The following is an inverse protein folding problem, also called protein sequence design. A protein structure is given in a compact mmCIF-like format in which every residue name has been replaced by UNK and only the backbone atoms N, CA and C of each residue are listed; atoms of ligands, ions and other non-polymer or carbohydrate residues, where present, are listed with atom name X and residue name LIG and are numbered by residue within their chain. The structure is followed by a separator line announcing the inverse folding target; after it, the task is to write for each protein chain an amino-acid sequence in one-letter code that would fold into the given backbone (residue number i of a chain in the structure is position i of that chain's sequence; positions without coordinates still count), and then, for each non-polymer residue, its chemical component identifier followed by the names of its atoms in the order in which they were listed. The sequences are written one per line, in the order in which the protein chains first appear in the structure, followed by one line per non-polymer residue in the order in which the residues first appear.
data_IF_336156298597
#
_entry.id   IF_336156298597
#
_cell.length_a   1.000
_cell.length_b   1.000
_cell.length_c   1.000
_cell.angle_alpha   90.00
_cell.angle_beta   90.00
_cell.angle_gamma   90.00
#
_symmetry.space_group_name_H-M   'P 1'
#
loop_
_entity.id
_entity.type
_entity.pdbx_description
1 polymer ?
#
# COMPACT_ATOMS: atom_id res chain seq x y z
N UNK A 1 4.42 8.49 -20.60
CA UNK A 1 3.04 8.20 -20.32
C UNK A 1 2.26 9.18 -19.99
N UNK A 2 1.26 9.11 -20.76
CA UNK A 2 0.70 10.70 -20.56
C UNK A 2 -0.36 10.48 -19.13
N UNK A 3 -0.55 11.35 -18.48
CA UNK A 3 -0.90 11.22 -17.14
C UNK A 3 -2.31 10.58 -16.90
N UNK A 4 -3.42 10.90 -17.97
CA UNK A 4 -4.82 10.02 -17.56
C UNK A 4 -4.28 8.88 -17.51
N UNK A 5 -3.58 8.49 -18.62
CA UNK A 5 -3.48 6.74 -18.64
C UNK A 5 -2.39 6.13 -17.44
N UNK A 6 -1.69 7.27 -17.30
CA UNK A 6 -1.10 6.65 -15.63
C UNK A 6 -1.81 6.28 -14.59
N UNK A 7 -3.25 7.60 -14.62
CA UNK A 7 -3.54 7.57 -13.73
C UNK A 7 -4.66 5.83 -13.54
N UNK A 8 -5.27 5.92 -15.04
CA UNK A 8 -5.98 4.59 -15.52
C UNK A 8 -5.09 3.23 -14.98
N UNK A 9 -3.97 3.32 -15.74
CA UNK A 9 -2.95 2.26 -15.33
C UNK A 9 -2.86 1.86 -13.48
N UNK A 10 -2.93 2.64 -12.50
CA UNK A 10 -2.91 2.90 -11.17
C UNK A 10 -4.42 2.29 -11.29
N UNK A 11 -5.24 2.81 -11.33
CA UNK A 11 -6.83 2.03 -10.98
C UNK A 11 -6.82 0.58 -11.50
N UNK A 12 -6.65 0.32 -12.37
CA UNK A 12 -6.30 -1.46 -13.31
C UNK A 12 -5.77 -2.05 -12.56
N UNK A 13 -4.18 -1.73 -12.65
CA UNK A 13 -3.29 -2.44 -11.99
C UNK A 13 -3.50 -2.80 -10.66
N UNK A 14 -4.14 -1.52 -9.70
CA UNK A 14 -3.71 -1.85 -8.18
C UNK A 14 -5.34 -2.63 -7.81
N UNK A 15 -6.30 -1.92 -8.51
CA UNK A 15 -7.85 -2.99 -8.01
C UNK A 15 -7.85 -4.46 -8.34
N UNK A 16 -6.96 -4.65 -9.26
CA UNK A 16 -6.37 -6.22 -9.99
C UNK A 16 -5.78 -7.03 -9.22
N UNK A 17 -4.46 -6.17 -8.32
CA UNK A 17 -3.52 -6.44 -8.07
C UNK A 17 -4.25 -6.84 -6.62
N UNK A 18 -5.22 -6.48 -5.39
CA UNK A 18 -5.93 -6.86 -4.66
C UNK A 18 -6.53 -7.66 -4.76
N UNK A 19 -7.70 -8.00 -6.02
CA UNK A 19 -7.80 -9.44 -6.63
C UNK A 19 -7.05 -10.47 -6.30
N UNK A 20 -6.06 -10.75 -6.86
CA UNK A 20 -5.17 -11.22 -6.93
C UNK A 20 -4.07 -11.98 -5.14
N UNK A 21 -4.51 -10.78 -4.57
CA UNK A 21 -3.71 -10.77 -3.05
C UNK A 21 -5.10 -11.17 -2.64
N UNK A 22 -5.55 -11.14 -2.20
CA UNK A 22 -6.96 -11.92 -1.51
C UNK A 22 -7.82 -13.17 -2.17
N UNK A 23 -7.28 -13.74 -3.25
CA UNK A 23 -7.14 -14.75 -3.69
C UNK A 23 -6.12 -15.88 -3.29
N UNK A 24 -4.55 -15.35 -3.06
CA UNK A 24 -3.79 -15.59 -2.68
C UNK A 24 -3.43 -16.20 -1.17
N UNK A 25 -3.91 -14.94 -0.17
CA UNK A 25 -4.08 -15.07 1.44
C UNK A 25 -5.22 -15.91 1.44
N UNK A 26 -6.25 -16.14 0.97
CA UNK A 26 -7.49 -17.48 1.13
C UNK A 26 -6.63 -18.89 0.90
N UNK A 27 -5.97 -18.61 -0.35
CA UNK A 27 -5.72 -20.02 -0.42
C UNK A 27 -4.06 -20.36 0.44
N UNK A 28 -3.66 -19.39 1.10
CA UNK A 28 -2.13 -19.40 1.89
C UNK A 28 -1.98 -18.30 2.17
N UNK A 29 -2.84 -18.11 3.54
CA UNK A 29 -2.60 -17.01 4.75
C UNK A 29 -1.26 -16.63 4.88
N UNK A 30 0.06 -17.48 5.04
CA UNK A 30 1.47 -17.17 5.40
C UNK A 30 2.00 -16.44 4.00
N UNK A 31 1.67 -16.69 2.64
CA UNK A 31 2.35 -16.49 1.44
C UNK A 31 2.64 -14.94 1.26
N UNK A 32 2.42 -14.32 2.64
CA UNK A 32 2.89 -12.58 2.15
C UNK A 32 3.84 -12.44 1.91
N UNK A 33 4.95 -13.16 2.78
CA UNK A 33 6.39 -12.78 2.18
C UNK A 33 6.74 -13.11 0.73
N UNK A 34 6.71 -14.55 0.24
CA UNK A 34 6.62 -14.96 -1.17
C UNK A 34 6.32 -14.29 -1.76
N UNK A 35 4.93 -13.54 -1.33
CA UNK A 35 4.32 -12.55 -2.61
C UNK A 35 4.95 -11.29 -2.74
N UNK A 36 5.71 -10.84 -1.79
CA UNK A 36 6.46 -9.62 -1.70
C UNK A 36 7.56 -9.74 -2.24
N UNK A 37 8.64 -10.74 -1.87
CA UNK A 37 9.73 -11.29 -2.77
C UNK A 37 9.54 -11.08 -4.12
N UNK A 38 8.30 -11.90 -4.43
CA UNK A 38 8.34 -12.18 -5.99
C UNK A 38 8.24 -10.81 -6.60
N UNK A 39 7.51 -9.78 -5.86
CA UNK A 39 7.50 -8.82 -6.71
C UNK A 39 8.42 -7.96 -6.97
N UNK A 40 9.15 -7.77 -5.78
CA UNK A 40 10.37 -6.96 -5.45
C UNK A 40 11.21 -7.52 -6.27
N UNK A 41 11.49 -9.16 -6.79
CA UNK A 41 12.32 -9.84 -7.84
C UNK A 41 12.14 -9.43 -9.01
N UNK A 42 11.09 -9.42 -9.29
CA UNK A 42 10.38 -8.78 -10.53
C UNK A 42 10.57 -7.24 -11.25
N UNK A 43 10.37 -6.50 -10.14
CA UNK A 43 10.90 -5.11 -10.54
C UNK A 43 11.70 -4.90 -9.96
N UNK A 44 13.11 -5.72 -9.38
CA UNK A 44 14.48 -5.48 -9.86
C UNK A 44 14.77 -5.58 -10.73
N UNK A 45 14.62 -6.68 -11.37
CA UNK A 45 14.89 -7.75 -13.08
C UNK A 45 14.63 -6.96 -13.84
N UNK A 46 13.78 -6.51 -13.94
CA UNK A 46 12.95 -5.38 -14.83
C UNK A 46 14.35 -4.06 -14.82
N UNK A 47 14.14 -3.68 -13.80
CA UNK A 47 14.99 -2.39 -13.36
C UNK A 47 16.37 -2.39 -14.02
N UNK A 48 17.23 -3.66 -13.35
CA UNK A 48 18.66 -4.45 -13.80
C UNK A 48 18.57 -3.94 -15.17
N UNK A 49 17.53 -5.06 -16.17
CA UNK A 49 17.44 -5.42 -17.49
C UNK A 49 17.57 -3.34 -18.11
N UNK A 50 16.25 -2.72 -17.88
CA UNK A 50 16.02 -1.72 -18.82
C UNK A 50 16.66 -0.09 -18.11
N UNK A 51 16.87 -0.30 -16.75
CA UNK A 51 16.82 1.31 -15.87
C UNK A 51 18.42 1.20 -16.07
N UNK A 52 19.64 -0.12 -15.25
CA UNK A 52 20.69 -0.07 -15.10
C UNK A 52 21.39 -0.53 -16.29
N UNK A 53 20.46 -0.90 -17.02
CA UNK A 53 21.09 -1.27 -19.09
C UNK A 53 22.25 -2.42 -18.61
N UNK A 54 21.91 -3.51 -17.46
CA UNK A 54 22.77 -4.62 -17.44
C UNK A 54 24.00 -3.73 -16.16
N UNK A 55 23.84 -2.71 -15.83
CA UNK A 55 24.95 -2.06 -14.74
C UNK A 55 25.72 -1.55 -15.27
N UNK A 56 25.76 -0.98 -16.56
CA UNK A 56 26.04 0.13 -17.04
C UNK A 56 25.97 1.69 -17.01
N UNK A 57 24.62 2.05 -16.29
CA UNK A 57 24.01 3.56 -15.65
C UNK A 57 24.23 3.49 -14.18
N UNK A 58 25.39 4.44 -13.50
CA UNK A 58 25.58 5.09 -12.31
C UNK A 58 23.78 5.02 -11.77
N UNK A 59 23.87 5.14 -10.70
CA UNK A 59 22.78 5.94 -9.85
C UNK A 59 23.02 7.38 -9.92
N UNK A 60 22.19 8.89 -10.01
CA UNK A 60 22.51 9.68 -9.71
C UNK A 60 21.83 10.42 -8.17
N UNK A 61 21.22 9.49 -7.63
CA UNK A 61 21.05 9.31 -6.00
C UNK A 61 21.66 8.46 -5.34
N UNK A 62 21.98 8.92 -4.28
CA UNK A 62 23.36 8.36 -3.80
C UNK A 62 23.08 7.25 -2.70
N UNK A 63 23.73 6.00 -2.89
CA UNK A 63 23.47 4.43 -2.56
C UNK A 63 23.37 4.58 -0.83
N UNK A 64 23.68 5.43 -0.68
CA UNK A 64 23.18 5.83 1.00
C UNK A 64 21.81 6.41 1.35
N UNK A 65 21.38 7.00 0.85
CA UNK A 65 20.14 7.93 0.93
C UNK A 65 19.32 6.59 0.22
N UNK A 66 19.46 6.02 -0.63
CA UNK A 66 18.95 4.88 -0.70
C UNK A 66 18.33 4.15 0.17
N UNK A 67 19.47 3.57 1.42
CA UNK A 67 19.66 2.75 2.22
C UNK A 67 19.09 3.34 3.29
N UNK A 68 18.84 4.41 3.30
CA UNK A 68 18.29 5.13 4.58
C UNK A 68 16.52 4.83 4.40
N UNK A 69 15.49 5.02 2.80
CA UNK A 69 15.09 4.84 2.41
C UNK A 69 14.24 3.41 2.33
N UNK A 70 15.19 2.20 2.44
CA UNK A 70 14.91 0.87 2.24
C UNK A 70 15.03 0.25 3.58
N UNK A 71 15.91 0.82 4.62
CA UNK A 71 15.62 0.43 6.43
C UNK A 71 14.38 0.70 6.22
N UNK A 72 14.00 2.33 5.73
CA UNK A 72 11.95 2.54 6.53
C UNK A 72 11.49 1.68 5.90
N UNK A 73 11.22 1.21 4.67
CA UNK A 73 10.64 0.72 3.87
C UNK A 73 10.37 -0.75 4.43
N UNK A 74 11.59 -1.44 4.91
CA UNK A 74 11.80 -2.80 5.53
C UNK A 74 11.25 -2.60 7.05
N UNK A 75 11.42 -1.93 7.71
CA UNK A 75 10.92 -1.83 8.79
C UNK A 75 9.24 -1.81 8.71
N UNK A 76 9.08 -1.11 7.84
CA UNK A 76 7.21 -0.37 7.80
C UNK A 76 6.78 -1.67 7.38
N UNK A 77 7.52 -2.56 6.13
CA UNK A 77 6.48 -3.24 5.65
C UNK A 77 6.55 -4.73 6.38
N UNK A 78 7.78 -5.06 7.74
CA UNK A 78 7.70 -5.69 8.37
C UNK A 78 6.49 -5.85 9.32
N UNK A 79 6.54 -4.45 10.11
CA UNK A 79 5.08 -4.15 11.19
C UNK A 79 4.09 -4.11 10.34
N UNK A 80 4.03 -3.60 9.45
CA UNK A 80 2.49 -3.45 8.56
C UNK A 80 2.28 -5.34 8.09
N UNK A 81 3.00 -6.08 8.02
CA UNK A 81 3.05 -7.82 7.57
C UNK A 81 3.02 -8.72 8.57
N UNK A 82 3.20 -8.28 9.88
CA UNK A 82 3.10 -8.91 10.76
C UNK A 82 2.03 -8.19 11.76
N UNK A 83 1.55 -6.99 11.53
CA UNK A 83 0.17 -7.03 12.05
C UNK A 83 -0.83 -7.63 11.90
N UNK A 84 -1.14 -8.72 10.52
CA UNK A 84 -2.26 -9.56 10.65
C UNK A 84 -2.09 -10.96 11.43
N UNK A 85 -1.05 -10.80 11.80
CA UNK A 85 -0.67 -11.96 12.95
C UNK A 85 -1.23 -11.54 14.49
N UNK A 86 -1.33 -10.10 14.55
CA UNK A 86 -2.06 -9.67 15.68
C UNK A 86 -3.33 -9.19 16.36
N UNK A 87 -4.22 -10.17 15.38
CA UNK A 87 -5.77 -10.52 14.99
C UNK A 87 -6.28 -9.23 14.30
N UNK A 88 -5.63 -8.26 13.18
CA UNK A 88 -5.96 -7.20 12.79
C UNK A 88 -6.91 -7.82 11.32
N UNK A 89 -7.95 -7.42 11.21
CA UNK A 89 -8.73 -7.46 9.89
C UNK A 89 -8.03 -6.59 9.05
N UNK A 90 -8.08 -7.22 7.72
CA UNK A 90 -7.64 -6.49 6.10
C UNK A 90 -8.52 -5.42 6.21
N UNK A 91 -9.39 -4.89 6.45
CA UNK A 91 -10.27 -3.93 6.19
C UNK A 91 -9.87 -2.88 7.62
N UNK A 92 -9.58 -3.06 8.56
CA UNK A 92 -9.05 -1.86 9.49
C UNK A 92 -7.46 -2.13 9.20
N UNK A 93 -6.59 -2.42 9.05
CA UNK A 93 -5.18 -2.27 8.47
C UNK A 93 -5.28 -1.35 6.98
N UNK A 94 -6.43 -1.81 6.65
CA UNK A 94 -6.51 -0.55 5.48
C UNK A 94 -6.93 0.76 5.67
N UNK A 95 -7.59 1.10 6.67
CA UNK A 95 -8.28 1.83 7.54
C UNK A 95 -6.91 2.85 8.24
N UNK A 96 -6.32 2.27 9.04
CA UNK A 96 -5.34 2.82 10.10
C UNK A 96 -4.45 3.36 8.72
N UNK A 97 -3.98 2.28 7.27
CA UNK A 97 -3.46 2.76 6.50
C UNK A 97 -3.54 4.25 5.66
N UNK A 98 -4.88 5.19 5.90
CA UNK A 98 -5.17 6.20 5.69
C UNK A 98 -4.72 7.33 6.67
N UNK A 99 -4.09 6.51 7.58
CA UNK A 99 -4.17 7.45 8.90
C UNK A 99 -2.46 8.33 8.63
N UNK A 100 -1.86 7.74 7.59
CA UNK A 100 -0.90 8.34 7.20
C UNK A 100 -0.74 9.53 6.67
N UNK A 101 -1.59 10.38 6.78
CA UNK A 101 -1.71 11.88 6.24
C UNK A 101 -1.67 12.57 7.49
N UNK A 102 -2.47 12.27 8.67
CA UNK A 102 -2.13 12.50 10.09
C UNK A 102 -0.24 12.40 10.34
N UNK A 103 -0.30 11.16 10.21
CA UNK A 103 1.12 11.20 10.32
C UNK A 103 2.52 12.02 9.67
N UNK A 104 2.18 12.43 8.30
CA UNK A 104 2.97 12.98 7.55
C UNK A 104 2.59 14.55 7.84
N UNK A 105 1.35 15.07 8.37
CA UNK A 105 1.01 16.72 8.87
C UNK A 105 2.04 17.18 10.12
N UNK A 106 1.40 15.99 11.06
CA UNK A 106 2.34 15.63 12.17
C UNK A 106 4.01 15.99 12.38
N UNK A 107 4.99 15.08 11.73
CA UNK A 107 5.98 15.39 10.87
C UNK A 107 6.19 16.53 10.04
N UNK A 108 5.22 16.79 9.31
CA UNK A 108 5.52 18.12 8.49
C UNK A 108 5.65 19.40 9.28
N UNK A 109 4.69 19.50 10.35
CA UNK A 109 5.08 20.49 11.56
C UNK A 109 6.54 20.52 12.57
N UNK A 110 6.34 19.41 12.64
CA UNK A 110 7.52 19.09 13.61
C UNK A 110 8.96 19.37 13.10
N UNK A 111 9.08 18.48 12.08
CA UNK A 111 10.32 18.78 11.05
C UNK A 111 10.52 19.67 9.86
N UNK A 112 9.78 19.97 9.46
CA UNK A 112 9.67 20.78 8.49
C UNK A 112 9.17 21.96 9.10
N UNK A 113 8.60 22.14 10.04
CA UNK A 113 8.43 23.40 10.53
C UNK A 113 6.79 24.13 9.52
N UNK A 114 6.27 23.45 8.60
CA UNK A 114 5.05 23.61 8.14
C UNK A 114 4.05 24.22 8.61
N UNK A 115 3.59 25.00 8.39
CA UNK A 115 2.44 25.89 9.16
C UNK A 115 0.59 25.60 8.04
N UNK A 116 -0.17 24.92 8.08
CA UNK A 116 -1.03 24.34 7.56
C UNK A 116 -2.86 24.94 8.01
N UNK A 117 -3.39 24.89 6.90
CA UNK A 117 -4.45 25.77 6.81
C UNK A 117 -5.62 25.02 7.19
N UNK A 118 -6.79 25.99 8.32
CA UNK A 118 -7.58 25.23 9.06
C UNK A 118 -8.20 23.97 8.52
N UNK A 119 -8.42 24.12 7.06
CA UNK A 119 -9.72 22.95 6.50
C UNK A 119 -8.54 21.34 6.64
N UNK A 120 -6.98 21.62 6.49
CA UNK A 120 -6.09 20.96 6.77
C UNK A 120 -6.44 19.94 8.53
N UNK A 121 -6.81 20.98 9.22
CA UNK A 121 -6.80 20.28 10.74
C UNK A 121 -8.05 19.72 11.01
N UNK A 122 -9.37 20.47 10.09
CA UNK A 122 -10.50 19.75 10.36
C UNK A 122 -10.13 18.02 9.58
N UNK A 123 -9.54 18.33 8.33
CA UNK A 123 -9.64 17.24 7.59
C UNK A 123 -8.87 15.49 8.79
N UNK A 124 -8.04 16.20 9.23
CA UNK A 124 -7.22 15.65 10.23
C UNK A 124 -8.12 14.97 11.37
N UNK A 125 -9.34 15.74 12.28
CA UNK A 125 -9.95 15.50 12.87
C UNK A 125 -10.86 14.51 12.49
N UNK A 126 -11.39 14.39 11.14
CA UNK A 126 -12.41 13.92 10.42
C UNK A 126 -11.52 12.33 10.23
N UNK A 127 -10.55 12.42 9.87
CA UNK A 127 -9.73 10.99 9.77
C UNK A 127 -9.62 10.07 10.85
N UNK A 128 -9.13 11.18 11.95
CA UNK A 128 -9.02 10.44 13.07
C UNK A 128 -10.32 9.82 13.53
N UNK A 129 -11.61 10.62 13.70
CA UNK A 129 -12.75 10.60 14.20
C UNK A 129 -13.32 9.00 13.64
N UNK A 130 -12.90 8.65 12.09
CA UNK A 130 -13.20 7.49 11.47
C UNK A 130 -12.45 6.44 11.71
N UNK A 131 -11.15 6.29 11.76
CA UNK A 131 -10.15 5.62 12.80
C UNK A 131 -10.83 5.08 14.16
N UNK A 132 -10.58 5.84 15.11
CA UNK A 132 -11.28 5.73 15.98
C UNK A 132 -12.81 5.09 15.81
N UNK A 133 -13.65 5.32 15.05
CA UNK A 133 -15.00 4.49 15.79
C UNK A 133 -14.97 3.14 14.43
N UNK A 134 -14.27 2.70 13.47
CA UNK A 134 -13.58 1.67 12.91
C UNK A 134 -12.90 0.62 14.09
N UNK A 135 -12.22 1.03 14.88
CA UNK A 135 -11.19 0.48 15.67
C UNK A 135 -12.10 -0.02 16.77
N UNK A 136 -12.72 0.97 17.42
CA UNK A 136 -14.05 0.22 18.66
C UNK A 136 -14.94 -0.77 18.43
N UNK A 137 -15.43 -0.70 16.59
CA UNK A 137 -16.14 -1.44 16.26
C UNK A 137 -15.55 -2.74 15.80
N UNK A 138 -14.12 -2.76 15.40
CA UNK A 138 -13.68 -3.70 14.83
C UNK A 138 -12.99 -4.48 16.45
N UNK A 139 -12.63 -3.78 17.31
CA UNK A 139 -12.50 -4.53 18.93
C UNK A 139 -13.32 -4.90 19.61
N UNK A 140 -14.78 -4.66 19.16
CA UNK A 140 -15.82 -5.25 19.85
C UNK A 140 -16.33 -6.75 19.52
N UNK A 141 -15.51 -7.03 18.48
CA UNK A 141 -15.76 -8.76 18.06
C UNK A 141 -14.56 -8.96 17.76
N UNK A 142 -13.63 -9.16 18.65
CA UNK A 142 -11.92 -10.30 18.06
C UNK A 142 -12.34 -11.30 18.17
N UNK A 143 -12.31 -11.97 17.14
CA UNK A 143 -12.52 -13.42 17.02
C UNK A 143 -10.81 -13.42 16.88
N UNK A 144 -10.26 -14.75 16.76
CA UNK A 144 -9.17 -15.05 16.76
C UNK A 144 -8.60 -15.26 15.19
N UNK A 145 -7.62 -14.29 14.81
CA UNK A 145 -7.40 -14.70 12.79
C UNK A 145 -6.71 -15.29 12.18
N UNK A 146 -5.79 -16.09 13.44
CA UNK A 146 -5.03 -16.85 13.51
C UNK A 146 -5.71 -18.52 12.76
N UNK A 147 -5.04 -19.59 12.37
CA UNK A 147 -5.94 -21.05 11.81
C UNK A 147 -5.21 -21.33 12.66
N UNK A 148 -5.99 -22.44 13.76
CA UNK A 148 -6.21 -23.18 14.76
C UNK A 148 -5.01 -24.44 14.55
N UNK A 149 -3.68 -23.83 15.12
CA UNK A 149 -2.25 -25.11 15.11
C UNK A 149 -3.32 -26.36 15.58
N UNK A 150 -3.13 -27.12 15.71
CA UNK A 150 -3.88 -28.22 16.34
C UNK A 150 -3.50 -28.90 17.31
N UNK A 151 -2.20 -27.45 18.07
CA UNK A 151 -2.05 -28.06 19.21
C UNK A 151 -1.70 -26.50 20.33
N UNK A 152 -2.50 -25.55 20.06
CA UNK A 152 -2.17 -24.31 20.84
C UNK A 152 -3.44 -24.48 21.48
N UNK A 153 -3.36 -24.18 22.70
CA UNK A 153 -4.31 -23.90 23.92
C UNK A 153 -5.62 -22.75 23.31
N UNK A 154 -6.55 -23.11 23.59
CA UNK A 154 -7.57 -21.83 23.76
C UNK A 154 -7.01 -21.02 24.37
N UNK A 155 -7.09 -19.66 23.33
CA UNK A 155 -6.85 -18.08 23.70
C UNK A 155 -7.78 -18.06 24.73
N UNK A 156 -7.56 -17.29 25.53
CA UNK A 156 -8.89 -16.36 26.49
C UNK A 156 -8.84 -14.93 25.66
N UNK A 157 -9.98 -14.54 26.16
CA UNK A 157 -10.43 -13.04 24.99
C UNK A 157 -9.62 -11.78 25.86
N UNK A 158 -8.93 -12.31 27.17
CA UNK A 158 -7.94 -11.16 26.70
C UNK A 158 -6.33 -11.49 26.78
N UNK A 159 -6.28 -11.87 26.29
CA UNK A 159 -4.92 -12.45 25.26
C UNK A 159 -5.64 -11.87 23.87
N UNK A 160 -6.37 -11.96 23.40
CA UNK A 160 -7.16 -12.04 21.86
C UNK A 160 -7.17 -10.44 21.89
N UNK A 161 -7.72 -9.47 23.21
CA UNK A 161 -7.58 -8.08 23.20
C UNK A 161 -6.10 -7.73 23.06
N UNK A 162 -5.33 -8.37 24.07
CA UNK A 162 -3.61 -7.96 24.10
C UNK A 162 -3.11 -7.91 22.82
N UNK A 163 -3.10 -9.27 22.33
CA UNK A 163 -2.52 -9.09 20.67
C UNK A 163 -2.77 -7.83 20.16
N UNK A 164 -4.59 -8.24 20.26
CA UNK A 164 -5.18 -6.44 18.92
C UNK A 164 -4.57 -5.45 19.41
N UNK A 165 -4.32 -4.77 20.75
CA UNK A 165 -3.55 -3.44 21.08
C UNK A 165 -2.36 -3.98 20.51
N UNK A 166 -1.58 -4.70 20.49
CA UNK A 166 -0.48 -4.44 20.04
C UNK A 166 -0.05 -4.92 18.69
N UNK A 167 -1.23 -5.05 17.97
CA UNK A 167 -1.06 -5.26 16.28
C UNK A 167 -1.31 -3.63 16.27
N UNK A 168 -2.01 -2.87 17.06
CA UNK A 168 -2.63 -1.22 16.72
C UNK A 168 -1.37 -0.62 17.13
N UNK A 169 -0.91 -0.71 17.95
CA UNK A 169 0.45 0.28 18.54
C UNK A 169 1.46 -0.16 17.54
N UNK A 170 1.94 -1.79 16.36
CA UNK A 170 2.72 -1.64 15.66
C UNK A 170 2.07 -1.17 14.56
N UNK A 171 0.95 -0.85 14.43
CA UNK A 171 0.28 -0.43 13.03
C UNK A 171 1.03 0.96 12.71
N UNK A 172 0.64 1.58 13.91
CA UNK A 172 0.96 3.08 14.46
C UNK A 172 2.36 3.37 14.57
N UNK A 173 2.99 2.50 14.73
CA UNK A 173 4.48 3.06 14.07
C UNK A 173 4.92 2.88 12.82
N UNK A 174 4.60 1.78 12.22
CA UNK A 174 4.84 1.56 11.02
C UNK A 174 3.66 2.67 9.96
N UNK A 175 3.00 3.60 10.39
CA UNK A 175 2.12 4.80 9.99
C UNK A 175 3.51 5.87 9.54
N UNK A 176 4.09 5.72 11.11
CA UNK A 176 4.66 7.41 11.30
C UNK A 176 6.22 6.80 10.46
N UNK A 177 6.94 5.75 10.46
CA UNK A 177 7.75 5.16 9.80
C UNK A 177 7.77 5.60 7.80
N UNK A 178 6.22 5.21 7.34
CA UNK A 178 5.69 5.51 6.45
C UNK A 178 5.56 6.82 5.87
N UNK A 179 5.31 7.49 6.99
CA UNK A 179 5.05 9.05 6.48
C UNK A 179 6.41 10.06 6.35
N UNK A 180 7.60 9.06 7.71
CA UNK A 180 9.11 9.85 7.41
C UNK A 180 9.84 9.77 6.07
N UNK A 181 9.39 7.96 5.83
CA UNK A 181 9.56 7.96 4.44
C UNK A 181 9.52 8.48 3.36
N UNK A 182 7.68 8.48 3.17
CA UNK A 182 7.27 10.06 2.60
C UNK A 182 8.19 11.27 2.26
N UNK A 183 8.31 11.38 3.32
CA UNK A 183 9.05 13.29 3.38
C UNK A 183 10.51 13.26 3.14
N UNK A 184 11.15 12.02 3.07
CA UNK A 184 12.40 11.75 3.34
C UNK A 184 12.83 11.42 1.29
N UNK A 185 11.68 10.97 0.83
CA UNK A 185 11.70 11.06 -0.75
C UNK A 185 11.22 12.48 -1.31
N UNK A 186 10.52 12.94 -0.63
CA UNK A 186 10.74 14.37 -1.12
C UNK A 186 11.62 15.77 -1.44
N UNK A 187 12.78 14.95 0.03
CA UNK A 187 13.72 15.65 0.46
C UNK A 187 14.85 15.47 -0.55
N UNK A 188 14.83 13.68 -1.32
CA UNK A 188 15.52 13.58 -1.72
C UNK A 188 14.97 14.03 -3.35
N UNK A 189 14.05 14.27 -3.81
CA UNK A 189 13.63 14.26 -5.14
C UNK A 189 13.86 16.33 -5.28
N UNK A 190 13.68 17.11 -4.42
CA UNK A 190 14.38 17.99 -4.28
C UNK A 190 16.08 18.27 -4.78
N UNK A 191 16.71 17.49 -3.95
CA UNK A 191 18.02 18.03 -3.94
C UNK A 191 18.57 17.36 -5.06
N UNK A 192 18.23 15.88 -5.53
CA UNK A 192 18.59 15.34 -6.82
C UNK A 192 17.85 15.68 -7.95
N UNK A 193 16.50 15.91 -7.71
CA UNK A 193 15.71 15.74 -9.30
C UNK A 193 14.67 14.34 -8.95
N UNK A 194 13.83 14.41 -10.15
CA UNK A 194 12.91 13.22 -9.98
C UNK A 194 13.61 12.40 -11.05
N UNK A 195 13.92 10.92 -10.66
CA UNK A 195 14.54 9.84 -11.46
C UNK A 195 12.97 8.69 -11.09
N UNK A 196 12.41 8.86 -11.62
CA UNK A 196 11.04 7.68 -11.30
C UNK A 196 11.68 6.48 -11.45
N UNK A 197 12.25 6.17 -12.66
CA UNK A 197 12.52 4.41 -12.99
C UNK A 197 13.69 4.07 -12.13
N UNK A 198 14.82 5.26 -12.20
CA UNK A 198 15.81 4.93 -11.16
C UNK A 198 15.51 4.70 -9.55
N UNK A 199 14.41 5.24 -8.92
CA UNK A 199 14.16 5.28 -7.64
C UNK A 199 12.73 3.98 -7.54
N UNK A 200 12.38 3.49 -8.24
CA UNK A 200 11.65 2.54 -8.48
C UNK A 200 12.36 1.18 -8.54
N UNK A 201 13.80 1.35 -9.35
CA UNK A 201 14.46 0.22 -9.04
C UNK A 201 15.77 -0.03 -7.99
N UNK A 202 15.92 0.93 -7.88
CA UNK A 202 16.72 1.21 -6.14
C UNK A 202 16.21 0.76 -4.87
N UNK A 203 14.68 0.93 -5.10
CA UNK A 203 13.81 0.71 -3.80
C UNK A 203 13.62 -0.54 -3.54
N UNK A 204 13.58 -1.45 -4.73
CA UNK A 204 13.00 -2.74 -4.89
C UNK A 204 14.23 -3.69 -5.02
N UNK A 205 15.11 -3.60 -5.19
CA UNK A 205 17.05 -4.01 -5.48
C UNK A 205 17.65 -4.19 -3.97
N UNK A 206 17.60 -2.66 -3.63
CA UNK A 206 18.35 -2.87 -1.91
C UNK A 206 18.07 -3.77 -1.11
N UNK A 207 16.82 -3.63 -0.59
CA UNK A 207 15.81 -4.57 0.09
C UNK A 207 15.88 -5.89 -0.24
N UNK A 208 16.40 -6.53 -0.99
CA UNK A 208 16.53 -7.99 -1.70
C UNK A 208 17.27 -8.37 -0.62
N UNK A 209 18.33 -8.38 -0.66
CA UNK A 209 19.17 -9.10 0.71
C UNK A 209 18.77 -9.35 1.65
N UNK A 210 17.62 -8.08 2.28
CA UNK A 210 17.29 -8.40 3.78
C UNK A 210 16.34 -9.66 3.42
N UNK A 211 15.40 -10.70 2.78
CA UNK A 211 14.85 -11.61 2.34
C UNK A 211 15.27 -12.58 2.54
N UNK A 212 17.26 -12.60 2.82
CA UNK A 212 17.48 -14.05 2.76
C UNK A 212 16.93 -14.79 4.47
N UNK A 213 16.91 -13.33 5.52
CA UNK A 213 16.24 -13.87 6.69
C UNK A 213 14.71 -14.63 6.70
N UNK A 214 14.30 -14.04 5.83
CA UNK A 214 13.05 -14.71 5.38
C UNK A 214 12.97 -15.69 4.47
N UNK A 215 13.83 -16.56 4.22
CA UNK A 215 13.79 -17.61 2.87
C UNK A 215 13.39 -19.11 3.56
N UNK A 216 13.47 -19.69 4.74
CA UNK A 216 12.33 -20.41 5.26
C UNK A 216 10.93 -20.43 4.78
N UNK A 217 10.63 -19.51 5.37
CA UNK A 217 8.91 -19.18 4.93
C UNK A 217 8.74 -18.81 3.70
N UNK A 218 9.63 -18.08 2.92
CA UNK A 218 9.41 -18.03 1.15
C UNK A 218 9.34 -19.18 1.08
N UNK A 219 10.32 -20.34 0.98
CA UNK A 219 10.84 -21.54 0.47
C UNK A 219 9.34 -22.48 0.56
N UNK A 220 8.77 -22.43 2.12
CA UNK A 220 7.92 -23.39 3.19
C UNK A 220 6.49 -22.73 1.90
N UNK A 221 6.42 -21.60 1.43
CA UNK A 221 5.26 -21.22 0.80
C UNK A 221 5.35 -21.58 -0.66
N UNK A 222 6.63 -21.83 -0.95
CA UNK A 222 7.02 -21.80 -2.47
C UNK A 222 6.59 -23.23 -3.21
N UNK A 223 6.57 -24.04 -1.90
CA UNK A 223 6.54 -25.70 -1.89
C UNK A 223 5.13 -25.83 -2.37
N UNK A 224 4.43 -25.02 -1.17
CA UNK A 224 2.81 -24.71 -1.08
C UNK A 224 1.93 -24.45 -2.42
N UNK A 225 2.78 -23.35 -3.18
CA UNK A 225 2.53 -22.67 -3.87
C UNK A 225 2.56 -24.07 -5.50
N UNK A 226 3.63 -24.19 -5.41
CA UNK A 226 4.13 -25.44 -6.88
C UNK A 226 3.12 -26.33 -6.32
N UNK A 227 2.84 -27.00 -5.72
CA UNK A 227 2.10 -28.28 -5.06
C UNK A 227 0.32 -27.89 -5.18
N UNK A 228 -0.15 -26.99 -5.71
CA UNK A 228 -1.35 -26.39 -5.23
C UNK A 228 -1.94 -27.24 -6.74
N UNK A 229 -3.53 -27.08 -6.63
CA UNK A 229 -4.28 -27.93 -7.26
C UNK A 229 -3.74 -27.35 -8.71
N UNK A 230 -3.93 -28.14 -10.23
CA UNK A 230 -3.77 -27.84 -10.96
C UNK A 230 -4.97 -26.48 -11.97
N UNK A 231 -4.84 -25.42 -12.30
CA UNK A 231 -5.61 -24.80 -12.86
C UNK A 231 -5.53 -24.45 -14.57
N UNK A 232 -6.61 -25.13 -15.54
CA UNK A 232 -6.15 -24.79 -16.96
C UNK A 232 -5.73 -23.09 -17.50
N UNK A 233 -5.52 -22.88 -17.85
CA UNK A 233 -5.53 -20.95 -18.03
C UNK A 233 -6.19 -21.03 -19.50
N UNK A 234 -7.06 -19.97 -19.44
CA UNK A 234 -8.27 -20.01 -20.09
C UNK A 234 -7.92 -19.61 -21.54
N UNK A 235 -6.74 -18.67 -21.70
CA UNK A 235 -6.02 -18.41 -22.86
C UNK A 235 -5.22 -19.00 -23.71
N UNK A 236 -4.15 -20.17 -22.81
CA UNK A 236 -3.16 -20.80 -23.45
C UNK A 236 -2.93 -21.71 -23.27
N UNK A 237 -4.29 -22.74 -22.82
CA UNK A 237 -4.21 -23.92 -22.79
C UNK A 237 -3.41 -25.04 -21.79
N UNK A 238 -2.46 -24.26 -21.29
CA UNK A 238 -1.61 -24.45 -20.35
C UNK A 238 -2.14 -24.82 -19.15
N UNK A 239 -1.42 -25.92 -18.29
CA UNK A 239 -1.89 -26.11 -17.05
C UNK A 239 -1.20 -25.92 -16.16
N UNK A 240 -1.23 -25.43 -14.98
CA UNK A 240 -0.38 -24.72 -14.10
C UNK A 240 -0.75 -24.71 -12.37
N UNK A 241 -0.34 -24.87 -11.26
CA UNK A 241 -0.98 -24.44 -10.24
C UNK A 241 -1.24 -23.14 -10.11
N UNK A 242 -2.57 -23.65 -9.43
CA UNK A 242 -3.31 -22.40 -9.45
C UNK A 242 -2.97 -21.15 -8.65
N UNK A 243 -1.97 -21.36 -7.46
CA UNK A 243 -1.40 -20.31 -6.86
C UNK A 243 -0.37 -19.73 -7.15
N UNK A 244 0.43 -20.44 -8.22
CA UNK A 244 1.73 -19.89 -9.16
C UNK A 244 0.95 -18.76 -10.29
N UNK A 245 -0.36 -19.17 -10.78
CA UNK A 245 -0.98 -18.40 -11.59
C UNK A 245 -1.52 -17.05 -11.28
N UNK A 246 -1.86 -16.88 -9.89
CA UNK A 246 -2.32 -16.01 -8.88
C UNK A 246 -1.17 -14.64 -8.21
N UNK A 247 -0.04 -15.41 -8.02
CA UNK A 247 1.22 -14.98 -7.78
C UNK A 247 1.29 -14.55 -9.21
N UNK A 248 1.72 -15.02 -10.56
CA UNK A 248 1.87 -14.06 -11.80
C UNK A 248 1.19 -13.24 -11.93
N UNK A 249 -0.36 -13.16 -11.59
CA UNK A 249 -1.48 -12.15 -11.86
C UNK A 249 -1.18 -10.86 -10.58
N UNK A 250 -0.76 -11.34 -9.60
CA UNK A 250 0.01 -10.25 -8.34
C UNK A 250 0.60 -9.39 -9.02
N UNK A 251 2.22 -10.34 -9.24
CA UNK A 251 3.43 -9.87 -9.65
C UNK A 251 3.15 -8.73 -10.71
N UNK A 252 2.63 -8.91 -11.87
CA UNK A 252 2.23 -8.14 -13.21
C UNK A 252 1.53 -6.70 -12.69
N UNK A 253 0.15 -7.19 -12.09
CA UNK A 253 -0.43 -6.29 -11.93
C UNK A 253 0.00 -5.04 -10.69
N UNK A 254 0.54 -5.47 -9.97
CA UNK A 254 1.37 -4.93 -8.94
C UNK A 254 2.44 -4.06 -9.45
N UNK A 255 3.43 -4.83 -10.74
CA UNK A 255 4.70 -3.78 -11.54
C UNK A 255 3.71 -2.78 -12.15
N UNK A 256 2.66 -2.70 -13.17
CA UNK A 256 1.68 -2.10 -13.41
C UNK A 256 1.32 -0.82 -12.65
N UNK A 257 0.81 -1.06 -11.37
CA UNK A 257 0.11 -0.38 -10.67
C UNK A 257 1.43 0.37 -9.97
N UNK A 258 3.01 0.10 -9.35
CA UNK A 258 3.69 0.87 -8.93
C UNK A 258 4.55 1.77 -9.86
N UNK A 259 4.78 1.30 -10.91
CA UNK A 259 5.46 2.16 -12.21
C UNK A 259 4.51 2.99 -12.42
N UNK A 260 3.09 3.29 -12.53
CA UNK A 260 2.93 4.39 -12.63
C UNK A 260 2.17 5.06 -12.24
N UNK A 261 2.27 4.85 -10.66
CA UNK A 261 2.07 5.16 -9.14
C UNK A 261 3.95 5.97 -9.62
N UNK A 262 4.84 5.50 -9.67
CA UNK A 262 6.28 6.13 -9.51
C UNK A 262 6.05 7.24 -10.29
N UNK A 263 5.52 7.12 -12.22
CA UNK A 263 5.26 8.01 -12.69
C UNK A 263 4.41 9.52 -12.45
N UNK A 264 3.55 8.97 -11.79
CA UNK A 264 2.93 10.13 -11.16
C UNK A 264 3.23 11.01 -10.56
N UNK A 265 4.31 10.25 -9.50
CA UNK A 265 4.59 10.71 -8.46
C UNK A 265 5.97 12.20 -8.97
N UNK A 266 6.28 11.64 -10.35
CA UNK A 266 7.29 12.83 -11.06
C UNK A 266 6.30 14.01 -11.78
N UNK A 267 5.29 13.39 -12.10
CA UNK A 267 4.93 14.13 -13.33
C UNK A 267 3.77 14.73 -12.73
N UNK A 268 3.00 14.57 -11.08
CA UNK A 268 2.07 15.74 -11.06
C UNK A 268 1.92 15.24 -9.56
N UNK A 269 1.93 16.72 -8.91
CA UNK A 269 1.89 17.45 -7.41
C UNK A 269 1.24 16.06 -6.99
N UNK A 270 2.49 16.10 -5.51
CA UNK A 270 2.23 15.25 -4.65
C UNK A 270 0.34 15.06 -3.96
N UNK A 271 -0.73 16.13 -4.03
CA UNK A 271 -1.60 15.88 -3.73
C UNK A 271 -2.63 15.05 -4.75
N UNK A 272 -2.04 15.13 -6.01
CA UNK A 272 -2.80 14.34 -7.04
C UNK A 272 -2.75 13.36 -6.72
N UNK A 273 -1.04 12.74 -6.77
CA UNK A 273 -0.76 11.84 -6.19
C UNK A 273 -1.54 10.64 -4.94
N UNK A 274 -1.02 11.52 -3.92
CA UNK A 274 -2.01 10.94 -2.86
C UNK A 274 -3.56 11.08 -3.16
N UNK A 275 -4.14 11.99 -3.67
CA UNK A 275 -5.87 11.30 -4.36
C UNK A 275 -5.80 10.25 -5.29
N UNK A 276 -5.08 10.38 -5.85
CA UNK A 276 -5.49 8.81 -6.99
C UNK A 276 -4.96 7.73 -6.27
N UNK A 277 -3.95 7.56 -5.26
CA UNK A 277 -3.86 6.40 -4.18
C UNK A 277 -4.81 6.41 -2.77
N UNK A 278 -5.52 7.20 -2.37
CA UNK A 278 -6.72 7.61 -1.87
C UNK A 278 -8.04 6.91 -2.56
N UNK A 279 -8.20 6.82 -3.82
CA UNK A 279 -9.71 6.48 -4.53
C UNK A 279 -9.05 4.97 -4.27
N UNK A 280 -7.92 5.15 -5.07
CA UNK A 280 -7.58 3.75 -5.33
C UNK A 280 -7.66 3.08 -3.98
N UNK A 281 -7.20 3.09 -2.85
CA UNK A 281 -7.43 2.59 -1.68
C UNK A 281 -8.83 2.06 -1.12
N UNK A 282 -9.53 3.16 -1.32
CA UNK A 282 -11.22 3.22 -1.26
C UNK A 282 -11.79 2.21 -1.94
N UNK A 283 -11.55 2.41 -3.58
CA UNK A 283 -12.46 1.41 -4.16
C UNK A 283 -11.91 0.11 -3.92
N UNK A 284 -10.62 0.13 -3.42
CA UNK A 284 -9.89 -1.86 -3.14
C UNK A 284 -10.86 -2.31 -2.05
N UNK A 285 -11.22 -1.15 -1.47
CA UNK A 285 -12.07 -1.43 0.13
C UNK A 285 -13.28 -1.78 -0.41
N UNK A 286 -14.11 -0.78 -1.36
CA UNK A 286 -15.55 -1.07 -1.13
C UNK A 286 -15.71 -2.91 -2.15
N UNK A 287 -14.65 -2.54 -3.06
CA UNK A 287 -14.32 -4.01 -3.76
C UNK A 287 -14.23 -5.53 -2.68
N UNK A 288 -13.44 -5.11 -1.87
CA UNK A 288 -12.90 -6.21 -0.80
C UNK A 288 -14.54 -6.81 0.09
N UNK A 289 -15.02 -5.79 0.35
CA UNK A 289 -16.18 -6.27 1.48
C UNK A 289 -17.20 -6.48 0.71
N UNK A 290 -17.54 -5.85 -1.00
CA UNK A 290 -18.61 -6.47 -1.51
C UNK A 290 -18.59 -8.06 -2.06
N UNK A 291 -17.16 -8.08 -2.72
CA UNK A 291 -17.05 -9.26 -3.59
C UNK A 291 -16.91 -10.46 -2.85
N UNK A 292 -15.88 -9.92 -1.47
CA UNK A 292 -15.50 -10.93 -0.36
C UNK A 292 -16.37 -11.11 0.67
N UNK A 293 -17.51 -10.33 0.87
CA UNK A 293 -18.35 -10.24 1.66
C UNK A 293 -17.91 -10.43 3.57
N UNK A 294 -16.53 -9.81 3.77
CA UNK A 294 -16.01 -9.11 4.88
C UNK A 294 -17.23 -8.86 5.60
N UNK A 295 -17.58 -9.12 7.10
CA UNK A 295 -18.11 -8.53 7.62
C UNK A 295 -17.84 -6.94 7.79
N UNK A 296 -19.08 -6.18 7.86
CA UNK A 296 -18.38 -4.65 7.74
C UNK A 296 -20.10 -4.35 8.16
N UNK A 297 -20.21 -3.81 9.19
CA UNK A 297 -21.01 -2.88 10.17
C UNK A 297 -21.62 -1.23 9.47
N UNK A 298 -23.02 -0.71 9.62
CA UNK A 298 -23.22 0.08 9.58
C UNK A 298 -21.84 1.48 9.99
N UNK A 299 -21.67 1.10 11.09
CA UNK A 299 -20.45 2.24 11.81
C UNK A 299 -19.30 1.90 11.07
N UNK A 300 -18.84 1.06 10.44
CA UNK A 300 -17.57 0.72 9.42
C UNK A 300 -17.89 1.73 8.37
N UNK A 301 -19.01 1.64 7.90
CA UNK A 301 -19.01 2.92 6.76
C UNK A 301 -19.11 4.02 7.13
N UNK A 302 -19.48 4.57 8.41
CA UNK A 302 -19.51 5.78 8.96
C UNK A 302 -18.37 5.97 8.60
N UNK A 303 -17.45 5.56 9.60
CA UNK A 303 -16.24 6.01 9.65
C UNK A 303 -15.48 5.88 8.32
N UNK A 304 -15.71 4.30 7.50
CA UNK A 304 -15.16 4.94 6.18
C UNK A 304 -15.53 5.80 5.19
N UNK A 305 -16.64 6.72 5.33
CA UNK A 305 -17.02 7.75 5.08
C UNK A 305 -16.56 9.00 5.14
N UNK A 306 -16.31 8.88 6.15
CA UNK A 306 -15.47 10.17 7.60
C UNK A 306 -14.20 10.01 7.10
N UNK A 307 -13.50 9.23 7.15
CA UNK A 307 -11.59 9.43 6.70
C UNK A 307 -11.84 9.46 5.06
N UNK A 308 -12.55 8.85 4.12
CA UNK A 308 -12.15 9.62 2.96
C UNK A 308 -12.87 10.78 2.93
N UNK A 309 -13.65 11.39 3.12
CA UNK A 309 -13.95 12.84 3.00
C UNK A 309 -13.10 13.84 3.62
N UNK A 310 -12.59 13.01 4.68
CA UNK A 310 -11.47 14.11 5.76
C UNK A 310 -9.87 14.13 4.85
N UNK A 311 -9.75 12.54 3.74
CA UNK A 311 -8.91 12.73 3.01
C UNK A 311 -9.08 13.58 1.33
N UNK A 312 -9.95 13.76 1.44
CA UNK A 312 -10.60 14.79 0.46
C UNK A 312 -10.63 16.08 0.53
N UNK A 313 -10.50 16.26 1.24
CA UNK A 313 -10.64 18.08 2.05
C UNK A 313 -9.12 18.33 2.38
N UNK A 314 -8.03 17.38 2.75
CA UNK A 314 -6.85 17.44 3.37
C UNK A 314 -6.06 17.36 2.15
N UNK A 315 -6.45 16.99 0.67
CA UNK A 315 -5.74 17.55 -0.52
C UNK A 315 -6.31 18.33 -1.15
N UNK A 316 -7.10 19.01 -0.63
CA UNK A 316 -7.75 20.60 -1.41
C UNK A 316 -8.19 20.12 -2.76
N UNK A 317 -9.07 19.12 -2.95
CA UNK A 317 -9.33 18.80 -4.11
C UNK A 317 -10.37 19.40 -5.09
N UNK A 318 -11.77 19.78 -3.99
CA UNK A 318 -12.96 20.26 -4.67
C UNK A 318 -12.17 21.52 -5.02
N UNK A 319 -11.64 22.73 -4.16
CA UNK A 319 -11.10 23.94 -4.83
C UNK A 319 -10.45 23.94 -6.02
N UNK A 320 -9.23 22.74 -6.07
CA UNK A 320 -8.40 23.19 -7.53
C UNK A 320 -9.37 22.00 -8.99
N UNK A 321 -10.05 21.44 -8.44
CA UNK A 321 -10.97 21.12 -9.64
C UNK A 321 -11.92 22.15 -10.05
N UNK A 322 -12.44 22.56 -8.78
CA UNK A 322 -13.19 24.17 -9.58
C UNK A 322 -12.55 25.46 -10.47
N UNK A 323 -11.30 25.69 -9.85
CA UNK A 323 -10.15 25.96 -10.64
C UNK A 323 -10.04 25.51 -11.93
N UNK A 324 -9.56 24.59 -11.68
CA UNK A 324 -9.70 23.51 -13.58
C UNK A 324 -10.08 23.73 -14.39
N UNK A 325 -11.49 23.37 -14.13
CA UNK A 325 -13.36 24.32 -14.67
C UNK A 325 -13.37 25.12 -15.22
N UNK A 326 -13.13 26.26 -14.29
CA UNK A 326 -12.98 27.62 -14.82
C UNK A 326 -12.23 28.29 -15.62
N UNK A 327 -11.07 27.37 -15.73
CA UNK A 327 -9.85 28.07 -16.52
C UNK A 327 -10.13 27.18 -17.97
N UNK A 328 -10.29 25.96 -18.03
CA UNK A 328 -10.92 25.28 -19.52
C UNK A 328 -11.91 25.86 -20.12
N UNK A 329 -12.97 26.28 -19.35
CA UNK A 329 -13.78 27.24 -19.84
C UNK A 329 -13.71 28.50 -20.39
N UNK A 330 -12.35 28.87 -19.85
CA UNK A 330 -12.55 30.50 -19.99
C UNK A 330 -11.26 30.32 -21.73
N UNK A 331 -10.24 28.72 -21.44
CA UNK A 331 -9.94 28.75 -22.94
C UNK A 331 -10.51 28.26 -23.89
N UNK A 332 -12.11 28.28 -23.97
CA UNK A 332 -12.69 27.63 -25.17
C UNK A 332 -13.75 28.55 -25.22
N UNK A 333 -13.91 30.09 -24.29
CA UNK A 333 -14.58 31.35 -24.63
C UNK A 333 -13.44 32.06 -25.52
N UNK A 334 -12.24 31.55 -26.28
CA UNK A 334 -11.21 32.78 -26.40
C UNK A 334 -10.67 32.42 -27.93
N UNK A 335 -10.75 30.91 -27.89
CA UNK A 335 -11.10 30.16 -29.28
C UNK A 335 -12.46 31.02 -30.32
#
# INVERSE_FOLDING_TARGET
MRIPLAIACVFLGCCTNVVFLELLVKEDPGSGNLITFSQFFFIALEGFLVTSKCGTVKPRIGIKDYMILVSMFFVSSVCNNYAFDFNIPMPLHMIFRAGSLIANMILGILILKKKYTFSKYLSVLMISFGIVICTIISGADVKSTQPVKGDSLPTTPWDDFFWWILGIILLTVALFISARMGIYQEVLYARYGKHAKEALYYTHLLPLPLFITLTSNIWEHTVLAVNSAPMAVPIIGITMPKTILYLIGNVLTQYMCIRSVFVLTTECPSLTVTLVITLRKFISLIFSIVYFQNPFTIYHWVGTVLVFTGTIIFTELVPKIQQSLQTSSKTEKVQ
#
